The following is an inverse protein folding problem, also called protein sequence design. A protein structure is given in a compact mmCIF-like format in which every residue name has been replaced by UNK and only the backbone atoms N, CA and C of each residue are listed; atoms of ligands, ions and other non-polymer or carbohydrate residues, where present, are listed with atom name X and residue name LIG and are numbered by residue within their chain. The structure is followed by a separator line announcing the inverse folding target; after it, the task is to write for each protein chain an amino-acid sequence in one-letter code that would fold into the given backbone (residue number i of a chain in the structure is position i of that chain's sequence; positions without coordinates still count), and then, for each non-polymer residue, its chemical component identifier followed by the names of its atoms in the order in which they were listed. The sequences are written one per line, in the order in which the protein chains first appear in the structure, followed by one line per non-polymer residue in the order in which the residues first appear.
data_IF_142102180939
#
_entry.id   IF_142102180939
#
_cell.length_a   1.000
_cell.length_b   1.000
_cell.length_c   1.000
_cell.angle_alpha   90.00
_cell.angle_beta   90.00
_cell.angle_gamma   90.00
#
_symmetry.space_group_name_H-M   'P 1'
#
loop_
_entity.id
_entity.type
_entity.pdbx_description
1 polymer ?
#
# COMPACT_ATOMS: atom_id res chain seq x y z
N UNK A 1 -10.05 17.47 -30.10
CA UNK A 1 -11.00 17.86 -28.77
C UNK A 1 -10.10 18.14 -27.52
N UNK A 2 -10.54 19.28 -27.04
CA UNK A 2 -9.70 19.70 -25.69
C UNK A 2 -9.63 18.87 -24.89
N UNK A 3 -8.30 18.61 -24.15
CA UNK A 3 -8.16 17.31 -22.80
C UNK A 3 -8.24 18.45 -21.68
N UNK A 4 -9.19 19.33 -21.52
CA UNK A 4 -9.30 20.45 -20.35
C UNK A 4 -10.63 20.21 -19.76
N UNK A 5 -11.18 19.25 -19.88
CA UNK A 5 -12.62 19.38 -19.46
C UNK A 5 -12.84 18.52 -17.77
N UNK A 6 -12.15 19.66 -17.03
CA UNK A 6 -11.97 18.07 -16.03
C UNK A 6 -13.18 18.45 -15.21
N UNK A 7 -14.50 19.64 -15.12
CA UNK A 7 -15.27 19.74 -14.63
C UNK A 7 -16.57 18.85 -15.19
N UNK A 8 -16.51 18.49 -16.22
CA UNK A 8 -17.47 17.88 -17.27
C UNK A 8 -17.25 16.64 -16.77
N UNK A 9 -16.01 15.76 -16.64
CA UNK A 9 -15.27 14.71 -16.20
C UNK A 9 -15.68 14.10 -14.85
N UNK A 10 -15.68 15.39 -13.83
CA UNK A 10 -16.01 15.20 -12.39
C UNK A 10 -17.75 15.22 -12.21
N UNK A 11 -18.07 15.65 -13.09
CA UNK A 11 -19.86 15.85 -12.93
C UNK A 11 -20.07 13.89 -13.76
N UNK A 12 -19.27 13.51 -14.37
CA UNK A 12 -20.13 12.21 -15.00
C UNK A 12 -19.53 10.95 -14.15
N UNK A 13 -18.44 11.46 -13.15
CA UNK A 13 -17.99 10.54 -12.36
C UNK A 13 -18.56 10.81 -11.20
N UNK A 14 -19.43 11.85 -10.47
CA UNK A 14 -20.06 11.51 -9.70
C UNK A 14 -21.62 11.50 -9.72
N UNK A 15 -22.24 11.14 -11.13
CA UNK A 15 -23.33 10.19 -11.58
C UNK A 15 -23.18 8.79 -11.46
N UNK A 16 -21.95 8.38 -11.54
CA UNK A 16 -21.89 7.37 -11.29
C UNK A 16 -21.73 6.69 -9.68
N UNK A 17 -21.23 7.57 -9.11
CA UNK A 17 -21.00 7.64 -7.81
C UNK A 17 -22.67 8.05 -6.73
N UNK A 18 -23.17 8.51 -7.51
CA UNK A 18 -24.73 8.07 -6.87
C UNK A 18 -25.39 7.35 -7.25
N UNK A 19 -25.21 6.65 -8.10
CA UNK A 19 -25.80 5.72 -8.70
C UNK A 19 -25.50 4.26 -8.35
N UNK A 20 -24.37 4.11 -7.80
CA UNK A 20 -23.53 2.95 -7.02
C UNK A 20 -23.90 3.22 -5.76
N UNK A 21 -24.12 4.69 -5.40
CA UNK A 21 -24.96 4.98 -3.94
C UNK A 21 -26.36 4.54 -3.22
N UNK A 22 -27.25 4.76 -4.32
CA UNK A 22 -28.27 4.10 -4.67
C UNK A 22 -28.79 2.77 -4.63
N UNK A 23 -27.68 2.02 -5.25
CA UNK A 23 -27.70 0.29 -5.87
C UNK A 23 -27.26 -0.23 -4.39
N UNK A 24 -26.87 0.98 -3.12
CA UNK A 24 -26.03 0.19 -1.73
C UNK A 24 -25.00 -0.34 -2.11
N UNK A 25 -24.07 0.01 -2.99
CA UNK A 25 -22.60 -0.64 -3.76
C UNK A 25 -21.59 0.50 -2.61
N UNK A 26 -21.50 0.36 -1.64
CA UNK A 26 -21.06 1.46 -0.72
C UNK A 26 -19.23 1.87 -1.19
N UNK A 27 -18.73 0.49 -0.66
CA UNK A 27 -17.70 0.70 -1.01
C UNK A 27 -17.10 1.28 -2.58
N UNK A 28 -17.75 1.03 -3.14
CA UNK A 28 -17.67 1.44 -4.78
C UNK A 28 -18.08 3.04 -5.04
N UNK A 29 -19.05 3.50 -4.19
CA UNK A 29 -19.42 4.83 -4.29
C UNK A 29 -18.39 5.86 -3.72
N UNK A 30 -17.86 5.18 -2.43
CA UNK A 30 -16.92 6.01 -1.85
C UNK A 30 -15.69 6.35 -2.38
N UNK A 31 -15.49 5.33 -3.07
CA UNK A 31 -14.14 5.75 -4.08
C UNK A 31 -14.52 6.44 -5.10
N UNK A 32 -15.64 6.19 -5.85
CA UNK A 32 -16.03 6.90 -6.56
C UNK A 32 -16.21 8.73 -6.48
N UNK A 33 -16.32 8.91 -5.09
CA UNK A 33 -16.68 10.24 -4.63
C UNK A 33 -15.13 10.61 -4.39
N UNK A 34 -14.28 10.02 -4.11
CA UNK A 34 -13.16 10.42 -3.20
C UNK A 34 -12.39 10.85 -5.20
N UNK A 35 -12.74 9.85 -6.00
CA UNK A 35 -12.13 10.53 -7.74
C UNK A 35 -13.11 11.50 -7.93
N UNK A 36 -13.83 11.56 -7.76
CA UNK A 36 -14.67 12.94 -8.25
C UNK A 36 -13.72 14.32 -7.66
N UNK A 37 -13.73 13.97 -6.49
CA UNK A 37 -13.04 15.17 -5.60
C UNK A 37 -11.81 15.35 -6.01
N UNK A 38 -11.27 14.58 -6.33
CA UNK A 38 -9.73 14.80 -6.92
C UNK A 38 -9.85 15.31 -8.38
N UNK A 39 -10.99 14.90 -9.29
CA UNK A 39 -11.50 16.03 -10.37
C UNK A 39 -12.02 17.75 -10.35
N UNK A 40 -12.66 17.76 -8.82
CA UNK A 40 -13.43 18.98 -8.37
C UNK A 40 -11.88 20.24 -8.22
N UNK A 41 -11.20 19.62 -7.21
CA UNK A 41 -10.11 19.89 -6.96
C UNK A 41 -9.01 20.26 -8.21
N UNK A 42 -8.86 19.76 -8.85
CA UNK A 42 -7.92 19.66 -10.34
C UNK A 42 -8.40 20.89 -10.76
N UNK A 43 -10.22 20.88 -11.46
CA UNK A 43 -11.09 22.21 -12.00
C UNK A 43 -10.58 23.01 -11.16
N UNK A 44 -10.72 23.15 -9.70
CA UNK A 44 -10.78 24.92 -9.05
C UNK A 44 -9.63 25.46 -9.57
N UNK A 45 -8.50 24.36 -9.49
CA UNK A 45 -7.07 25.04 -9.81
C UNK A 45 -6.72 25.73 -11.36
N UNK A 46 -7.70 25.27 -11.95
CA UNK A 46 -7.54 25.81 -13.50
C UNK A 46 -8.89 26.89 -13.81
N UNK A 47 -9.72 26.82 -13.39
CA UNK A 47 -10.99 27.75 -13.34
C UNK A 47 -9.82 29.36 -12.91
N UNK A 48 -10.95 30.02 -13.84
CA UNK A 48 -10.91 31.63 -13.75
C UNK A 48 -11.70 32.21 -13.30
N UNK A 49 -12.97 32.19 -13.51
CA UNK A 49 -14.04 32.59 -12.80
C UNK A 49 -14.11 32.44 -11.39
N UNK A 50 -14.33 33.42 -10.46
CA UNK A 50 -14.28 33.66 -8.93
C UNK A 50 -15.58 32.80 -8.80
N UNK A 51 -16.90 33.11 -9.45
CA UNK A 51 -18.30 32.97 -9.03
C UNK A 51 -17.86 30.94 -8.93
N UNK A 52 -17.83 30.51 -10.38
CA UNK A 52 -17.47 29.47 -10.83
C UNK A 52 -16.55 28.38 -9.79
N UNK A 53 -15.70 28.89 -9.06
CA UNK A 53 -14.80 28.66 -8.56
C UNK A 53 -15.94 28.08 -6.71
N UNK A 54 -16.94 29.32 -6.43
CA UNK A 54 -17.39 29.24 -5.20
C UNK A 54 -18.54 28.37 -5.44
N UNK A 55 -19.38 28.23 -6.55
CA UNK A 55 -20.05 27.21 -6.89
C UNK A 55 -19.31 25.77 -6.87
N UNK A 56 -18.41 25.61 -7.56
CA UNK A 56 -17.45 24.10 -7.32
C UNK A 56 -17.12 23.73 -6.20
N UNK A 57 -16.78 24.68 -5.00
CA UNK A 57 -16.24 24.50 -3.95
C UNK A 57 -17.44 24.03 -2.68
N UNK A 58 -18.70 24.62 -2.95
CA UNK A 58 -19.66 24.42 -2.44
C UNK A 58 -20.30 22.98 -2.68
N UNK A 59 -20.12 22.08 -4.27
CA UNK A 59 -20.84 21.12 -4.32
C UNK A 59 -19.35 20.02 -4.15
N UNK A 60 -17.87 20.23 -4.58
CA UNK A 60 -17.62 19.62 -3.52
C UNK A 60 -17.43 19.36 -1.97
N UNK A 61 -18.03 20.59 -1.30
CA UNK A 61 -17.99 19.80 0.22
C UNK A 61 -19.35 19.25 -0.04
N UNK A 62 -20.54 19.32 -0.33
CA UNK A 62 -21.51 18.62 -0.66
C UNK A 62 -21.11 17.07 -0.76
N UNK A 63 -20.28 17.20 -1.54
CA UNK A 63 -19.81 15.30 -2.24
C UNK A 63 -18.80 14.85 -0.75
N UNK A 64 -18.12 15.92 -0.53
CA UNK A 64 -17.25 15.46 0.89
C UNK A 64 -17.82 14.95 1.79
N UNK A 65 -18.72 15.71 2.22
CA UNK A 65 -19.64 15.22 3.72
C UNK A 65 -20.49 13.76 3.40
N UNK A 66 -20.83 13.46 2.16
CA UNK A 66 -21.33 12.52 1.82
C UNK A 66 -20.66 11.50 1.68
N UNK A 67 -19.21 11.14 0.78
CA UNK A 67 -18.43 10.84 1.07
C UNK A 67 -17.77 10.37 2.84
N UNK A 68 -17.84 10.94 3.64
CA UNK A 68 -17.16 11.05 5.19
C UNK A 68 -18.59 10.11 5.97
N UNK A 69 -19.45 10.36 5.39
CA UNK A 69 -21.05 9.73 5.91
C UNK A 69 -20.69 8.47 5.58
N UNK A 70 -19.99 7.57 4.55
CA UNK A 70 -20.32 6.52 3.41
C UNK A 70 -19.26 6.38 4.42
N UNK A 71 -17.72 6.65 4.51
CA UNK A 71 -16.79 6.32 5.14
C UNK A 71 -17.18 5.27 6.87
N UNK A 72 -17.94 6.09 7.30
CA UNK A 72 -18.41 6.23 8.56
C UNK A 72 -18.70 4.63 8.55
N UNK A 73 -20.18 4.51 7.59
CA UNK A 73 -20.85 3.36 7.45
C UNK A 73 -20.14 2.56 7.21
N UNK A 74 -18.80 2.27 6.34
CA UNK A 74 -18.03 1.39 5.87
C UNK A 74 -17.31 0.94 7.37
N UNK A 75 -16.62 1.90 8.16
CA UNK A 75 -16.48 1.61 9.25
C UNK A 75 -16.89 0.60 10.26
N UNK A 76 -18.51 1.09 10.53
CA UNK A 76 -19.32 0.16 11.42
C UNK A 76 -19.71 -0.79 10.38
N UNK A 77 -20.03 -1.08 9.34
CA UNK A 77 -20.19 -2.52 8.78
C UNK A 77 -18.73 -2.84 8.82
N UNK A 78 -18.02 -2.96 8.92
CA UNK A 78 -16.39 -3.33 9.18
C UNK A 78 -16.05 -3.96 10.65
N UNK A 79 -16.86 -2.83 11.65
CA UNK A 79 -16.67 -3.01 12.87
C UNK A 79 -17.98 -4.44 13.55
N UNK A 80 -18.63 -4.68 12.66
CA UNK A 80 -20.44 -5.51 13.16
C UNK A 80 -19.45 -6.37 12.38
N UNK A 81 -19.54 -6.46 11.06
CA UNK A 81 -18.65 -7.96 10.92
C UNK A 81 -17.31 -8.42 11.28
N UNK A 82 -16.95 -7.65 11.90
CA UNK A 82 -15.69 -8.49 13.03
C UNK A 82 -16.38 -8.80 14.54
N UNK A 83 -17.49 -8.52 14.52
CA UNK A 83 -18.24 -9.41 15.94
C UNK A 83 -18.96 -10.43 15.62
N UNK A 84 -18.79 -11.88 15.29
CA UNK A 84 -18.76 -12.58 16.16
C UNK A 84 -18.27 -13.47 17.05
N UNK A 85 -18.52 -13.08 18.77
CA UNK A 85 -17.78 -13.74 19.37
C UNK A 85 -17.22 -13.02 20.38
N UNK A 86 -17.51 -12.31 21.92
CA UNK A 86 -17.00 -12.28 22.83
C UNK A 86 -16.10 -13.38 23.06
N UNK A 87 -14.22 -12.87 23.70
CA UNK A 87 -14.16 -12.49 24.78
C UNK A 87 -12.34 -12.15 24.17
N UNK A 88 -12.01 -11.18 25.11
CA UNK A 88 -10.37 -11.13 25.39
C UNK A 88 -9.69 -9.74 24.92
N UNK A 89 -10.25 -9.02 25.50
CA UNK A 89 -9.38 -7.52 26.27
C UNK A 89 -7.62 -7.31 24.67
N UNK A 90 -8.11 -6.20 25.12
CA UNK A 90 -6.44 -5.16 24.67
C UNK A 90 -6.10 -5.01 23.65
N UNK A 91 -6.41 -3.53 22.67
CA UNK A 91 -5.98 -2.97 21.98
C UNK A 91 -4.15 -2.55 21.32
N UNK A 92 -3.61 -2.53 20.34
CA UNK A 92 -4.18 -1.01 19.24
C UNK A 92 -3.20 -1.11 18.26
N UNK A 93 -3.60 -0.33 17.18
CA UNK A 93 -2.75 0.06 16.57
C UNK A 93 -2.66 -0.85 14.77
N UNK A 94 -3.15 -0.54 14.02
CA UNK A 94 -2.92 -0.03 12.69
C UNK A 94 -1.71 -0.50 11.92
N UNK A 95 -2.15 -1.07 10.80
CA UNK A 95 -1.54 -1.85 9.27
C UNK A 95 -1.73 -2.54 8.32
N UNK A 96 -2.25 -2.42 6.89
CA UNK A 96 -2.09 -2.82 5.59
C UNK A 96 -3.71 -3.87 5.75
N UNK A 97 -4.20 -3.24 5.09
CA UNK A 97 -5.46 -4.32 4.57
C UNK A 97 -4.41 -4.82 3.23
N UNK A 98 -4.07 -5.88 3.16
CA UNK A 98 -3.92 -7.33 2.45
C UNK A 98 -5.23 -8.01 1.93
N UNK A 99 -5.12 -8.05 0.72
CA UNK A 99 -6.58 -8.91 0.19
C UNK A 99 -6.44 -9.88 0.80
N UNK A 100 -7.70 -10.66 1.71
CA UNK A 100 -7.51 -11.72 2.41
C UNK A 100 -8.04 -12.69 0.75
N UNK A 101 -7.17 -13.58 0.44
CA UNK A 101 -7.35 -14.68 -0.41
C UNK A 101 -7.98 -15.84 0.65
N UNK A 102 -9.38 -16.16 0.96
CA UNK A 102 -9.70 -17.58 1.48
C UNK A 102 -8.47 -18.89 1.42
N UNK A 103 -7.75 -18.95 2.19
CA UNK A 103 -6.88 -19.69 2.39
C UNK A 103 -7.27 -20.27 3.31
N UNK A 104 -7.14 -21.88 3.40
CA UNK A 104 -7.50 -22.91 4.13
C UNK A 104 -7.06 -22.44 5.39
N UNK A 105 -7.86 -22.95 6.22
CA UNK A 105 -7.19 -22.67 7.82
C UNK A 105 -5.98 -22.88 8.02
N UNK A 106 -5.10 -24.07 7.54
CA UNK A 106 -3.85 -24.38 7.62
C UNK A 106 -2.62 -22.80 7.21
N UNK A 107 -3.12 -22.78 5.88
CA UNK A 107 -2.62 -21.21 4.98
C UNK A 107 -2.44 -20.12 6.10
N UNK A 108 -3.69 -19.87 7.00
CA UNK A 108 -4.06 -18.79 7.87
C UNK A 108 -3.12 -19.19 9.03
N UNK A 109 -2.85 -20.21 9.32
CA UNK A 109 -1.76 -20.06 10.48
C UNK A 109 -0.57 -20.36 10.01
N UNK A 110 0.02 -20.48 9.13
CA UNK A 110 1.12 -20.48 8.37
C UNK A 110 1.29 -18.89 8.20
N UNK A 111 0.25 -18.66 7.95
CA UNK A 111 0.63 -16.70 7.24
C UNK A 111 0.85 -16.31 9.21
N UNK A 112 0.38 -16.32 9.51
CA UNK A 112 -0.29 -15.84 11.36
C UNK A 112 1.65 -16.01 12.03
N UNK A 113 1.92 -17.57 11.61
CA UNK A 113 3.30 -17.55 12.20
C UNK A 113 4.46 -16.63 11.65
N UNK A 114 4.31 -16.79 10.11
CA UNK A 114 5.51 -15.70 9.51
C UNK A 114 5.31 -14.44 9.60
N UNK A 115 3.88 -13.95 9.68
CA UNK A 115 3.92 -12.42 10.52
C UNK A 115 4.80 -11.93 11.50
N UNK A 116 5.33 -12.69 12.35
CA UNK A 116 6.08 -12.48 13.89
C UNK A 116 7.75 -12.21 12.74
N UNK A 117 7.90 -12.58 11.71
CA UNK A 117 9.18 -12.82 10.92
C UNK A 117 9.32 -11.49 10.23
N UNK A 118 8.02 -10.77 9.27
CA UNK A 118 7.99 -9.67 8.70
C UNK A 118 8.32 -8.39 10.09
N UNK A 119 9.21 -7.62 9.67
CA UNK A 119 9.79 -6.32 10.42
C UNK A 119 8.50 -5.39 9.83
N UNK A 120 7.44 -4.72 9.68
CA UNK A 120 6.68 -3.99 9.86
C UNK A 120 7.07 -2.98 10.07
N UNK A 121 8.17 -2.24 10.65
CA UNK A 121 8.71 -1.38 10.96
C UNK A 121 9.86 -0.67 10.19
N UNK A 122 9.93 -0.27 9.22
CA UNK A 122 11.03 0.13 8.49
C UNK A 122 12.25 0.45 9.26
N UNK A 123 13.23 -0.28 8.55
CA UNK A 123 14.59 0.59 9.92
C UNK A 123 14.55 1.68 9.65
N UNK A 124 14.87 2.42 10.19
CA UNK A 124 15.43 3.97 10.00
C UNK A 124 16.95 4.29 9.57
N UNK A 125 17.30 2.94 8.55
CA UNK A 125 18.83 3.17 8.32
C UNK A 125 19.30 3.99 6.71
N UNK A 126 19.72 4.90 6.09
CA UNK A 126 20.02 5.17 5.29
C UNK A 126 21.23 5.14 4.26
N UNK A 127 21.62 5.20 3.18
CA UNK A 127 22.46 4.77 2.30
C UNK A 127 23.85 5.72 3.20
N UNK A 128 23.91 6.75 3.63
CA UNK A 128 24.86 7.96 4.30
C UNK A 128 24.84 7.23 5.38
N UNK A 129 24.79 6.79 6.20
CA UNK A 129 24.58 5.96 7.57
C UNK A 129 25.62 4.69 7.43
N UNK A 130 25.61 3.86 5.91
CA UNK A 130 26.99 2.90 5.83
C UNK A 130 27.89 3.49 5.28
N UNK A 131 29.16 3.57 6.06
CA UNK A 131 30.30 4.24 4.87
C UNK A 131 31.16 2.98 4.24
N UNK A 132 31.48 3.57 3.38
CA UNK A 132 32.08 2.62 1.91
C UNK A 132 30.84 1.82 1.65
N UNK A 133 32.06 0.68 0.89
CA UNK A 133 31.29 -0.21 0.15
C UNK A 133 30.69 0.06 -1.55
N UNK A 134 30.66 1.62 -1.75
CA UNK A 134 30.57 2.41 -3.05
C UNK A 134 29.84 0.99 -4.37
N UNK A 135 30.87 -0.16 -4.44
CA UNK A 135 30.79 -0.71 -4.98
C UNK A 135 29.37 -1.61 -5.30
N UNK A 136 29.01 -1.78 -4.19
CA UNK A 136 27.61 -2.61 -3.43
C UNK A 136 26.95 -2.17 -3.40
N UNK A 137 26.91 -0.54 -2.96
CA UNK A 137 25.68 -0.08 -2.78
C UNK A 137 25.19 0.75 -4.03
N UNK A 138 25.98 0.74 -5.09
CA UNK A 138 25.51 0.76 -6.78
C UNK A 138 25.01 -0.65 -7.21
N UNK A 139 25.69 -1.68 -6.92
CA UNK A 139 24.99 -2.72 -7.43
C UNK A 139 23.92 -2.87 -6.82
N UNK A 140 23.40 -2.76 -5.75
CA UNK A 140 22.05 -3.05 -4.77
C UNK A 140 21.16 -1.62 -5.35
N UNK A 141 21.52 -0.67 -5.66
CA UNK A 141 20.36 0.29 -6.46
C UNK A 141 20.08 0.32 -7.90
N UNK A 142 20.52 -0.28 -8.49
CA UNK A 142 20.55 -0.79 -9.48
C UNK A 142 19.94 -1.89 -9.41
N UNK A 143 20.02 -2.89 -8.93
CA UNK A 143 19.43 -4.64 -9.00
C UNK A 143 17.52 -4.20 -8.01
N UNK A 144 17.53 -3.35 -6.95
CA UNK A 144 16.58 -3.05 -6.08
C UNK A 144 15.39 -1.84 -6.83
N UNK A 145 16.40 -0.80 -7.00
CA UNK A 145 15.67 0.40 -6.89
C UNK A 145 15.57 0.79 -8.45
N UNK A 146 16.15 0.72 -9.41
CA UNK A 146 15.79 0.67 -10.83
C UNK A 146 14.60 -0.01 -11.39
N UNK A 147 14.80 -1.26 -10.85
CA UNK A 147 12.90 -2.19 -11.68
C UNK A 147 11.91 -0.94 -10.57
N UNK A 148 11.67 -0.37 -9.58
CA UNK A 148 11.12 -0.14 -8.85
C UNK A 148 10.47 1.41 -9.48
N UNK A 149 11.96 2.18 -9.91
CA UNK A 149 11.85 3.32 -10.42
C UNK A 149 11.01 3.62 -11.83
N UNK A 150 11.95 2.19 -12.72
CA UNK A 150 11.21 2.27 -13.76
C UNK A 150 11.10 1.28 -14.71
N UNK A 151 10.00 0.55 -14.22
CA UNK A 151 9.40 -0.35 -14.55
C UNK A 151 9.65 -1.00 -16.06
N UNK A 152 9.01 0.12 -16.60
CA UNK A 152 9.02 0.34 -18.50
C UNK A 152 10.85 -0.11 -18.92
N UNK A 153 11.55 -0.27 -18.65
CA UNK A 153 12.95 -0.62 -18.66
C UNK A 153 13.19 -2.03 -18.33
N UNK A 154 12.78 -2.55 -17.73
CA UNK A 154 12.58 -4.36 -17.49
C UNK A 154 11.76 -4.84 -17.98
N UNK A 155 11.37 -4.53 -19.40
CA UNK A 155 10.20 -5.58 -20.29
C UNK A 155 11.26 -6.49 -21.34
N UNK A 156 10.65 -7.67 -21.27
CA UNK A 156 11.24 -8.60 -22.44
C UNK A 156 12.36 -9.58 -21.33
N UNK A 157 13.44 -9.61 -22.54
CA UNK A 157 14.35 -10.14 -21.59
C UNK A 157 15.01 -9.97 -20.51
N UNK A 158 15.20 -8.53 -20.43
CA UNK A 158 15.76 -7.83 -19.49
C UNK A 158 15.07 -7.66 -18.11
N UNK A 159 14.89 -8.92 -16.84
CA UNK A 159 14.86 -8.99 -16.19
C UNK A 159 15.50 -8.32 -15.04
N UNK A 160 14.27 -7.70 -13.96
CA UNK A 160 15.29 -7.50 -12.69
C UNK A 160 15.61 -8.66 -11.88
N UNK A 161 16.38 -8.06 -10.84
CA UNK A 161 17.27 -9.56 -10.39
C UNK A 161 16.54 -10.12 -9.01
N UNK A 162 16.82 -11.36 -8.90
CA UNK A 162 16.20 -12.46 -8.45
C UNK A 162 16.73 -12.78 -7.08
N UNK A 163 18.08 -12.28 -6.82
CA UNK A 163 18.53 -12.58 -5.59
C UNK A 163 20.06 -12.16 -5.77
N UNK A 164 20.25 -11.44 -4.38
CA UNK A 164 21.55 -10.91 -4.24
C UNK A 164 22.24 -11.77 -2.84
N UNK A 165 23.55 -11.91 -3.23
CA UNK A 165 24.17 -12.95 -1.77
C UNK A 165 25.24 -11.74 -1.31
N UNK A 166 25.36 -11.44 -0.38
CA UNK A 166 26.66 -10.15 0.10
C UNK A 166 27.22 -11.16 1.52
N UNK A 167 28.49 -11.63 0.79
CA UNK A 167 29.22 -12.52 1.62
C UNK A 167 30.50 -11.97 2.02
N UNK A 168 31.62 -11.84 3.18
CA UNK A 168 32.80 -11.29 3.49
C UNK A 168 33.04 -11.73 5.05
N UNK A 169 33.77 -11.16 5.63
CA UNK A 169 34.01 -11.91 7.13
C UNK A 169 32.99 -10.64 7.82
N UNK A 170 32.50 -11.65 9.51
CA UNK A 170 31.87 -10.92 10.27
C UNK A 170 32.36 -9.39 10.90
N UNK A 171 30.88 -8.80 10.85
CA UNK A 171 31.11 -7.73 11.43
C UNK A 171 31.36 -6.00 10.08
N UNK A 172 31.56 -7.06 8.89
CA UNK A 172 31.28 -5.96 7.37
C UNK A 172 30.08 -4.78 7.55
N UNK A 173 29.55 -4.96 7.91
CA UNK A 173 27.98 -4.82 7.78
C UNK A 173 26.79 -4.71 6.58
N UNK A 174 27.28 -6.17 6.30
CA UNK A 174 25.97 -6.69 5.55
C UNK A 174 24.82 -6.85 6.05
N UNK A 175 24.38 -7.05 7.12
CA UNK A 175 23.29 -7.42 7.31
C UNK A 175 22.45 -5.67 7.38
N UNK A 176 23.53 -5.01 7.75
CA UNK A 176 23.11 -2.81 7.96
C UNK A 176 22.46 -2.58 6.72
N UNK A 177 23.51 -2.85 5.14
CA UNK A 177 23.46 -2.54 4.04
C UNK A 177 21.88 -3.33 3.58
N UNK A 178 21.74 -4.35 4.00
CA UNK A 178 20.47 -5.11 3.77
C UNK A 178 18.95 -3.74 4.52
N UNK A 179 19.27 -3.65 5.32
CA UNK A 179 18.48 -2.89 6.36
C UNK A 179 18.27 -1.10 5.34
N UNK A 180 19.69 -0.89 5.39
CA UNK A 180 19.47 0.13 4.28
C UNK A 180 18.30 0.60 3.27
N UNK A 181 19.08 -0.69 2.13
CA UNK A 181 18.40 -0.99 0.91
C UNK A 181 16.74 -1.27 1.21
N UNK A 182 15.88 -1.63 2.26
CA UNK A 182 14.92 -1.55 2.45
C UNK A 182 14.20 -0.37 2.74
N UNK A 183 14.77 0.50 3.46
CA UNK A 183 14.40 1.45 3.87
C UNK A 183 13.97 2.59 2.47
N UNK A 184 15.25 2.79 1.76
CA UNK A 184 15.51 3.25 0.53
C UNK A 184 14.59 2.79 -0.43
N UNK A 185 14.03 1.48 -0.42
CA UNK A 185 13.06 1.13 -1.67
C UNK A 185 11.69 1.06 -1.02
N UNK A 186 11.70 1.50 0.20
CA UNK A 186 10.36 1.84 0.87
C UNK A 186 9.47 0.41 0.67
N UNK A 187 10.03 -0.59 0.89
CA UNK A 187 9.73 -1.79 0.20
C UNK A 187 9.37 -2.44 2.02
N UNK A 188 8.96 -3.83 1.82
CA UNK A 188 8.75 -4.38 3.20
C UNK A 188 10.14 -5.64 3.58
N UNK A 189 10.52 -5.25 4.83
CA UNK A 189 11.74 -6.19 5.21
C UNK A 189 11.59 -7.49 5.95
N UNK A 190 11.67 -8.86 4.90
CA UNK A 190 11.48 -9.92 5.83
C UNK A 190 12.91 -10.50 6.30
N UNK A 191 13.06 -10.30 7.82
CA UNK A 191 13.99 -11.11 8.70
C UNK A 191 13.84 -12.63 8.84
N UNK A 192 14.22 -13.84 8.11
CA UNK A 192 13.73 -14.77 8.46
C UNK A 192 15.17 -15.33 8.90
N UNK A 193 14.92 -16.15 10.32
CA UNK A 193 15.72 -17.18 10.29
C UNK A 193 15.40 -18.49 10.07
N UNK A 194 16.73 -19.55 10.46
CA UNK A 194 16.56 -20.65 10.08
C UNK A 194 15.48 -21.02 10.99
N UNK A 195 15.36 -20.86 12.44
CA UNK A 195 14.23 -21.20 13.08
C UNK A 195 12.82 -20.96 12.84
N UNK A 196 12.57 -19.86 11.63
CA UNK A 196 11.49 -19.58 11.16
C UNK A 196 10.80 -20.29 10.68
N UNK A 197 11.40 -20.97 9.90
CA UNK A 197 11.06 -22.48 8.60
C UNK A 197 11.21 -23.54 9.07
N UNK A 198 11.87 -23.60 10.43
CA UNK A 198 11.92 -25.16 11.18
C UNK A 198 10.74 -25.81 11.92
N UNK A 199 10.07 -26.62 11.31
CA UNK A 199 8.81 -27.19 11.76
C UNK A 199 9.19 -28.46 12.21
N UNK A 200 8.36 -29.18 13.55
CA UNK A 200 8.50 -30.10 14.13
C UNK A 200 7.88 -31.36 13.19
N UNK A 201 6.56 -30.70 12.60
CA UNK A 201 5.80 -31.96 11.57
C UNK A 201 6.45 -31.98 10.20
N UNK A 202 6.30 -33.15 9.93
CA UNK A 202 7.03 -33.59 8.51
C UNK A 202 6.13 -33.16 7.33
N UNK A 203 6.55 -32.34 6.65
CA UNK A 203 6.11 -31.73 5.56
C UNK A 203 5.70 -30.18 5.46
N UNK A 204 5.94 -29.49 7.16
CA UNK A 204 5.58 -28.50 7.25
C UNK A 204 6.44 -27.60 7.07
N UNK A 205 7.35 -27.59 6.79
CA UNK A 205 8.39 -27.00 6.88
C UNK A 205 9.03 -26.13 5.58
N UNK A 206 8.48 -26.79 4.34
CA UNK A 206 8.41 -26.45 2.70
C UNK A 206 6.80 -25.53 2.46
N UNK A 207 5.56 -25.41 3.24
CA UNK A 207 5.03 -25.04 2.44
C UNK A 207 4.84 -23.69 3.37
#
# INVERSE_FOLDING_TARGET
MSNTDFLGRAIDVVKKAIEADTAAEYEKAYQLYYQALELFMLALKWEKNNKSKDMIRAKAGEYMERAEKLKKHLADNDAKRKKPGMVGANGSGTGAKGEQEEGDPESKKLRSALQGAILQDKPNVKWEDVAGLEGAKEALKEAVILPIKFPHLFTGQRQPWKGILLYGPPGTGKSFLAKAVATEANSTFFSVSSSDLVSKWMGESER
#
